data_IF_875678669889
#
_entry.id   IF_875678669889
#
_cell.length_a   1.000
_cell.length_b   1.000
_cell.length_c   1.000
_cell.angle_alpha   90.00
_cell.angle_beta   90.00
_cell.angle_gamma   90.00
#
_symmetry.space_group_name_H-M   'P 1'
#
loop_
_entity.id
_entity.type
_entity.pdbx_description
1 polymer ?
#
# COMPACT_ATOMS: atom_id res chain seq x y z
N UNK A 1 7.83 2.80 42.14
CA UNK A 1 7.82 2.77 40.79
C UNK A 1 8.99 2.41 40.61
N UNK A 2 8.77 1.23 39.25
CA UNK A 2 10.00 0.39 38.93
C UNK A 2 10.82 1.23 37.75
N UNK A 3 11.74 1.41 37.66
CA UNK A 3 12.88 2.36 36.55
C UNK A 3 12.43 1.89 35.16
N UNK A 4 11.48 2.62 33.95
CA UNK A 4 11.07 2.62 33.12
C UNK A 4 12.91 1.92 32.23
N UNK A 5 13.58 0.58 32.04
CA UNK A 5 14.52 0.33 30.99
C UNK A 5 14.27 0.95 29.88
N UNK A 6 15.20 2.04 29.44
CA UNK A 6 15.20 2.53 27.93
C UNK A 6 15.33 1.33 27.38
N UNK A 7 14.34 1.00 26.38
CA UNK A 7 15.14 -0.03 25.23
C UNK A 7 15.44 0.83 24.07
N UNK A 8 15.65 2.09 23.90
CA UNK A 8 16.30 2.73 22.67
C UNK A 8 17.02 1.73 21.96
N UNK A 9 17.91 1.01 22.91
CA UNK A 9 19.51 0.59 22.05
C UNK A 9 19.20 -0.42 21.75
N UNK A 10 17.88 -1.14 21.81
CA UNK A 10 17.24 -2.63 21.66
C UNK A 10 17.17 -2.78 19.87
N UNK A 11 17.65 -3.56 19.69
CA UNK A 11 17.93 -3.79 17.76
C UNK A 11 18.52 -2.51 16.93
N UNK A 12 19.17 -2.17 17.55
CA UNK A 12 19.94 -0.53 16.82
C UNK A 12 20.83 -1.38 15.61
N UNK A 13 21.15 -2.58 15.32
CA UNK A 13 21.55 -2.79 13.64
C UNK A 13 20.77 -2.53 12.90
N UNK A 14 19.47 -3.23 13.51
CA UNK A 14 17.93 -3.49 12.46
C UNK A 14 17.69 -1.69 12.45
N UNK A 15 17.97 -1.01 13.27
CA UNK A 15 17.04 0.73 13.69
C UNK A 15 18.06 1.03 11.92
N UNK A 16 19.42 0.93 12.20
CA UNK A 16 20.57 1.78 11.69
C UNK A 16 20.60 0.90 9.83
N UNK A 17 20.31 -0.24 9.90
CA UNK A 17 19.64 -0.88 8.44
C UNK A 17 18.37 0.12 7.42
N UNK A 18 17.57 -0.24 8.99
CA UNK A 18 16.13 0.89 8.43
C UNK A 18 16.42 2.11 7.60
N UNK A 19 17.22 2.54 8.40
CA UNK A 19 17.37 4.24 8.10
C UNK A 19 19.04 4.34 6.74
N UNK A 20 19.49 3.64 6.82
CA UNK A 20 19.98 3.07 5.61
C UNK A 20 19.46 3.13 4.38
N UNK A 21 18.72 2.13 4.43
CA UNK A 21 17.14 1.77 3.19
C UNK A 21 16.73 2.68 2.93
N UNK A 22 16.30 3.28 3.98
CA UNK A 22 15.54 4.47 3.87
C UNK A 22 16.09 5.75 2.94
N UNK A 23 17.62 6.43 3.72
CA UNK A 23 18.45 7.19 2.57
C UNK A 23 18.71 6.74 1.46
N UNK A 24 19.21 5.59 1.00
CA UNK A 24 19.76 5.17 0.06
C UNK A 24 19.11 4.67 -1.46
N UNK A 25 17.85 3.50 -0.41
CA UNK A 25 17.13 2.71 -1.51
C UNK A 25 15.53 3.73 -1.86
N UNK A 26 15.13 4.07 -0.55
CA UNK A 26 13.75 5.45 -1.01
C UNK A 26 14.20 6.52 -1.32
N UNK A 27 15.39 7.30 -1.33
CA UNK A 27 15.39 8.72 -1.57
C UNK A 27 15.37 8.57 -3.23
N UNK A 28 15.81 7.55 -4.15
CA UNK A 28 15.38 7.01 -5.57
C UNK A 28 14.11 6.80 -5.82
N UNK A 29 13.19 6.68 -4.91
CA UNK A 29 11.84 6.70 -5.53
C UNK A 29 11.11 8.39 -5.73
N UNK A 30 11.36 9.36 -4.72
CA UNK A 30 11.21 10.55 -4.84
C UNK A 30 11.89 11.02 -5.81
N UNK A 31 12.53 10.55 -6.62
CA UNK A 31 13.60 11.19 -7.75
C UNK A 31 12.46 10.85 -9.13
N UNK A 32 12.11 9.80 -8.69
CA UNK A 32 10.95 9.02 -9.78
C UNK A 32 9.71 9.88 -10.14
N UNK A 33 9.30 9.93 -8.69
CA UNK A 33 8.09 10.48 -8.67
C UNK A 33 7.99 12.24 -9.32
N UNK A 34 8.92 12.91 -9.14
CA UNK A 34 9.22 14.60 -9.28
C UNK A 34 9.83 14.51 -10.77
N UNK A 35 10.33 13.67 -11.47
CA UNK A 35 10.32 13.54 -12.92
C UNK A 35 9.56 13.40 -14.12
N UNK A 36 8.70 13.16 -13.70
CA UNK A 36 7.48 12.97 -14.22
C UNK A 36 7.42 11.44 -14.55
N UNK A 37 8.39 10.19 -14.95
CA UNK A 37 8.47 8.84 -15.17
C UNK A 37 7.86 8.18 -14.39
N UNK A 38 6.94 8.17 -13.27
CA UNK A 38 6.17 7.48 -12.72
C UNK A 38 5.33 6.59 -13.16
N UNK A 39 4.87 7.25 -14.62
CA UNK A 39 4.05 6.37 -15.12
C UNK A 39 4.41 5.21 -16.50
N UNK A 40 6.22 5.20 -16.48
CA UNK A 40 6.87 4.47 -17.65
C UNK A 40 5.57 4.30 -19.04
N UNK A 41 5.75 3.08 -19.63
CA UNK A 41 4.80 2.91 -20.78
C UNK A 41 3.35 3.16 -20.67
N UNK A 42 2.88 4.17 -21.18
CA UNK A 42 1.10 4.47 -21.56
C UNK A 42 0.54 2.76 -21.63
N UNK A 43 -0.66 3.02 -20.75
CA UNK A 43 -1.37 1.80 -21.48
C UNK A 43 -2.94 1.87 -20.73
N UNK A 44 -4.09 0.92 -21.32
CA UNK A 44 -5.14 1.13 -20.49
C UNK A 44 -5.67 1.02 -19.48
N UNK A 45 -4.21 0.29 -18.48
CA UNK A 45 -4.55 0.71 -17.05
C UNK A 45 -3.93 2.06 -16.38
N UNK A 46 -3.05 2.70 -17.35
CA UNK A 46 -2.07 3.43 -16.14
C UNK A 46 -3.38 4.52 -16.09
N UNK A 47 -2.65 5.27 -14.63
CA UNK A 47 -4.04 6.02 -14.02
C UNK A 47 -3.02 7.43 -14.62
N UNK A 48 -3.86 8.54 -14.25
CA UNK A 48 -3.45 9.78 -14.08
C UNK A 48 -1.72 10.01 -13.24
N UNK A 49 -0.87 10.92 -13.57
CA UNK A 49 0.30 11.20 -13.18
C UNK A 49 0.28 11.48 -12.13
N UNK A 50 -0.35 12.36 -11.71
CA UNK A 50 -1.20 12.85 -9.83
C UNK A 50 -0.73 11.75 -9.00
N UNK A 51 -1.50 10.38 -9.18
CA UNK A 51 -1.64 9.20 -8.81
C UNK A 51 -0.23 8.97 -8.07
N UNK A 52 0.37 8.78 -8.90
CA UNK A 52 1.93 8.51 -8.46
C UNK A 52 2.73 9.33 -7.42
N UNK A 53 2.08 10.24 -6.92
CA UNK A 53 2.51 10.75 -5.56
C UNK A 53 2.07 10.45 -3.90
N UNK A 54 1.28 9.00 -4.58
CA UNK A 54 1.27 8.16 -3.60
C UNK A 54 2.52 7.65 -2.62
N UNK A 55 3.55 7.35 -3.55
CA UNK A 55 4.84 7.26 -4.11
C UNK A 55 5.78 8.10 -2.63
N UNK A 56 5.50 9.36 -3.17
CA UNK A 56 5.96 10.75 -1.70
C UNK A 56 5.18 10.37 -0.36
N UNK A 57 3.82 10.22 -0.75
CA UNK A 57 2.73 10.57 0.53
C UNK A 57 3.85 8.63 1.61
N UNK A 58 3.47 8.03 1.13
CA UNK A 58 4.62 6.76 1.77
C UNK A 58 6.01 7.01 2.24
N UNK A 59 6.67 7.26 1.16
CA UNK A 59 8.14 7.77 1.88
C UNK A 59 8.31 8.64 3.10
N UNK A 60 7.27 9.76 3.09
CA UNK A 60 7.07 10.74 4.42
C UNK A 60 6.54 10.09 5.49
N UNK A 61 5.38 9.15 5.48
CA UNK A 61 5.26 8.59 6.76
C UNK A 61 6.08 7.56 7.05
N UNK A 62 7.02 7.05 6.06
CA UNK A 62 8.55 5.97 5.87
C UNK A 62 9.36 6.63 6.92
N UNK A 63 9.51 8.46 6.58
CA UNK A 63 10.30 8.98 7.37
C UNK A 63 10.07 9.53 8.31
N UNK A 64 8.70 9.46 8.86
CA UNK A 64 8.27 9.18 10.36
C UNK A 64 8.57 7.98 10.87
N UNK A 65 8.08 7.17 10.54
CA UNK A 65 8.13 5.30 11.16
C UNK A 65 10.19 5.43 11.01
N UNK A 66 11.03 5.99 10.35
CA UNK A 66 12.65 5.64 10.82
C UNK A 66 13.01 6.75 12.11
N UNK A 67 12.23 7.58 12.07
CA UNK A 67 12.32 8.44 13.16
C UNK A 67 11.69 8.01 14.83
N UNK A 68 10.49 7.56 14.40
CA UNK A 68 9.27 6.80 15.41
C UNK A 68 10.62 5.47 16.31
N UNK A 69 11.07 4.56 15.51
CA UNK A 69 11.68 3.15 15.78
C UNK A 69 12.75 3.39 16.80
N UNK A 70 13.25 4.94 17.21
CA UNK A 70 14.19 5.56 18.10
C UNK A 70 12.98 5.80 19.55
N UNK A 71 12.09 5.49 19.66
CA UNK A 71 10.77 5.66 20.64
C UNK A 71 10.86 4.27 21.49
N UNK A 72 10.82 4.41 22.53
CA UNK A 72 10.67 3.14 24.11
C UNK A 72 9.36 2.57 23.55
N UNK A 73 8.09 3.20 23.06
CA UNK A 73 6.80 2.43 22.58
C UNK A 73 7.02 2.18 21.79
N UNK A 74 7.78 2.07 20.56
CA UNK A 74 8.12 1.54 18.93
C UNK A 74 8.33 0.09 19.13
N UNK A 75 9.18 -0.22 20.84
CA UNK A 75 9.58 -1.57 20.40
C UNK A 75 9.32 -2.83 19.78
N UNK A 76 7.50 -2.82 19.86
CA UNK A 76 6.89 -4.00 19.75
C UNK A 76 6.51 -3.90 18.30
N UNK A 77 6.35 -2.56 17.72
CA UNK A 77 6.46 -2.29 16.10
C UNK A 77 7.68 -2.54 15.07
N UNK A 78 8.83 -2.11 15.98
CA UNK A 78 10.12 -2.62 15.15
C UNK A 78 10.74 -4.18 15.14
N UNK A 79 10.15 -5.01 16.48
CA UNK A 79 9.95 -6.39 16.08
C UNK A 79 8.94 -6.78 14.92
N UNK A 80 7.53 -6.41 14.97
CA UNK A 80 6.45 -6.42 14.14
C UNK A 80 7.18 -6.02 12.51
N UNK A 81 7.48 -5.14 12.22
CA UNK A 81 8.77 -4.81 10.91
C UNK A 81 9.17 -6.22 10.41
N UNK A 82 10.45 -5.66 11.74
CA UNK A 82 11.99 -6.68 11.76
C UNK A 82 12.29 -5.79 10.24
N UNK A 83 13.80 -7.41 9.48
CA UNK A 83 14.33 -7.31 8.37
C UNK A 83 13.83 -7.08 7.40
N UNK A 84 12.13 -7.29 7.54
CA UNK A 84 11.37 -7.76 6.06
C UNK A 84 11.53 -5.60 5.32
N UNK A 85 11.55 -5.28 6.17
CA UNK A 85 11.95 -3.41 5.58
C UNK A 85 12.80 -3.52 4.86
N UNK A 86 14.22 -3.77 5.03
CA UNK A 86 15.37 -3.62 4.71
C UNK A 86 15.08 -5.01 3.10
N UNK A 87 14.44 -6.14 3.72
CA UNK A 87 14.53 -6.97 2.12
C UNK A 87 13.39 -6.31 1.18
N UNK A 88 11.94 -5.50 1.93
CA UNK A 88 11.77 -4.85 0.49
C UNK A 88 12.16 -3.30 -0.23
N UNK A 89 13.06 -2.75 1.09
CA UNK A 89 13.88 -1.77 0.46
C UNK A 89 14.65 -2.32 -0.74
N UNK A 90 15.27 -3.20 -0.57
CA UNK A 90 15.99 -3.71 -2.04
C UNK A 90 14.98 -3.87 -2.53
N UNK A 91 14.58 -4.75 -2.82
CA UNK A 91 13.58 -4.96 -3.96
C UNK A 91 12.79 -4.08 -4.29
N UNK A 92 12.38 -2.71 -3.58
CA UNK A 92 11.91 -1.66 -4.12
C UNK A 92 12.84 -0.88 -4.98
N UNK A 93 14.19 -0.90 -4.62
CA UNK A 93 14.83 0.06 -5.43
C UNK A 93 14.88 -0.95 -6.67
N UNK A 94 15.17 -1.83 -6.97
CA UNK A 94 15.45 -2.68 -8.18
C UNK A 94 14.13 -2.51 -8.64
N UNK A 95 13.40 -2.52 -8.34
CA UNK A 95 11.47 -2.67 -8.86
C UNK A 95 11.77 -1.21 -10.37
N UNK A 96 12.02 -0.25 -8.99
CA UNK A 96 11.66 1.58 -10.02
C UNK A 96 12.69 1.14 -10.71
N UNK A 97 14.10 0.39 -10.92
CA UNK A 97 15.24 0.88 -11.54
C UNK A 97 15.01 0.17 -12.78
N UNK A 98 14.54 -1.01 -12.87
CA UNK A 98 14.26 -1.51 -13.85
C UNK A 98 13.15 -1.41 -14.81
N UNK A 99 11.81 -0.70 -13.80
CA UNK A 99 10.67 -0.07 -14.35
C UNK A 99 10.81 1.31 -14.97
N UNK A 100 11.77 1.86 -14.59
CA UNK A 100 12.15 3.40 -15.32
C UNK A 100 13.52 3.27 -16.81
N UNK A 101 13.99 1.74 -16.63
CA UNK A 101 14.93 1.84 -17.75
C UNK A 101 13.90 0.99 -18.61
N UNK A 102 12.30 0.25 -18.59
CA UNK A 102 12.08 -0.06 -19.76
C UNK A 102 11.60 -2.00 -19.63
N UNK A 103 12.53 -2.22 -18.63
CA UNK A 103 12.65 -4.15 -18.42
C UNK A 103 11.24 -4.21 -17.96
N UNK A 104 10.15 -4.34 -18.53
CA UNK A 104 8.59 -4.14 -17.87
C UNK A 104 8.64 -5.85 -17.87
N UNK A 105 8.64 -6.42 -17.95
CA UNK A 105 9.09 -8.02 -17.26
C UNK A 105 9.36 -8.00 -16.38
N UNK A 106 10.65 -7.58 -16.18
CA UNK A 106 11.74 -8.05 -14.85
C UNK A 106 11.22 -7.16 -13.55
N UNK A 107 10.49 -5.67 -13.70
CA UNK A 107 9.83 -5.07 -13.33
C UNK A 107 8.66 -5.80 -12.87
N UNK A 108 7.47 -6.29 -13.47
CA UNK A 108 6.83 -7.20 -13.16
C UNK A 108 7.09 -8.12 -12.11
N UNK A 109 7.87 -8.57 -12.50
CA UNK A 109 8.78 -10.45 -11.54
C UNK A 109 9.15 -9.03 -9.79
N UNK A 110 9.57 -7.83 -10.28
CA UNK A 110 9.72 -7.27 -8.81
C UNK A 110 8.87 -6.90 -8.05
N UNK A 111 7.40 -6.55 -8.76
CA UNK A 111 6.50 -6.01 -8.64
C UNK A 111 5.97 -7.06 -7.60
N UNK A 112 5.88 -8.08 -8.05
CA UNK A 112 4.90 -9.26 -7.21
C UNK A 112 6.30 -9.68 -6.04
N UNK A 113 7.59 -9.83 -6.10
CA UNK A 113 8.38 -9.75 -5.07
C UNK A 113 7.86 -8.68 -3.96
N UNK A 114 7.91 -7.32 -4.13
CA UNK A 114 7.86 -5.98 -3.50
C UNK A 114 6.19 -6.29 -3.06
N UNK A 115 5.46 -6.39 -3.55
CA UNK A 115 3.99 -6.78 -3.05
C UNK A 115 3.73 -8.06 -1.87
N UNK A 116 4.74 -9.02 -2.55
CA UNK A 116 4.94 -10.36 -1.72
C UNK A 116 5.04 -9.98 0.20
N UNK A 117 6.26 -9.69 -0.15
CA UNK A 117 7.27 -8.75 1.44
C UNK A 117 6.17 -7.72 1.64
N UNK A 118 5.94 -6.80 1.57
CA UNK A 118 5.09 -6.05 2.01
C UNK A 118 4.02 -6.86 2.74
N UNK A 119 2.89 -7.32 2.06
CA UNK A 119 1.62 -8.35 2.39
C UNK A 119 2.73 -9.05 3.81
N UNK A 120 3.84 -9.21 3.87
CA UNK A 120 4.26 -10.11 5.09
C UNK A 120 4.44 -9.34 6.48
N UNK A 121 4.95 -7.81 6.20
CA UNK A 121 4.99 -6.42 7.00
C UNK A 121 3.59 -6.27 7.44
N UNK A 122 2.96 -6.16 6.79
CA UNK A 122 1.13 -5.57 6.70
C UNK A 122 0.52 -6.93 7.64
N UNK A 123 0.83 -7.86 6.98
CA UNK A 123 0.15 -9.15 8.44
C UNK A 123 0.80 -9.13 9.04
N UNK A 124 2.12 -9.09 9.18
CA UNK A 124 2.83 -9.08 10.50
C UNK A 124 2.20 -8.37 11.23
N UNK A 125 1.81 -6.80 10.87
CA UNK A 125 1.69 -5.60 11.71
C UNK A 125 0.14 -5.91 12.32
N UNK A 126 -0.40 -6.34 11.75
CA UNK A 126 -2.00 -6.21 11.68
C UNK A 126 -2.55 -7.16 12.55
N UNK A 127 -2.31 -8.54 12.57
CA UNK A 127 -2.27 -9.45 13.17
C UNK A 127 -1.31 -10.18 14.21
N UNK A 128 -0.20 -9.77 14.81
CA UNK A 128 0.63 -9.89 15.67
C UNK A 128 0.99 -8.73 17.15
N UNK A 129 0.71 -7.32 16.16
CA UNK A 129 1.22 -6.12 16.66
C UNK A 129 0.29 -5.01 16.31
N UNK A 130 -1.02 -5.13 16.92
CA UNK A 130 -1.63 -4.34 16.81
C UNK A 130 -1.30 -2.65 17.43
N UNK A 131 -2.11 -1.82 16.83
CA UNK A 131 -1.27 0.25 17.20
C UNK A 131 -1.92 -0.35 18.61
N UNK A 132 -1.11 0.47 19.17
CA UNK A 132 -1.03 0.71 20.78
C UNK A 132 -2.06 2.11 21.25
N UNK A 133 -1.35 3.30 20.43
CA UNK A 133 -1.46 4.47 20.49
C UNK A 133 -1.38 5.27 19.35
N UNK A 134 -1.99 6.30 18.98
CA UNK A 134 -1.96 7.09 17.89
C UNK A 134 -0.78 7.12 16.81
N UNK A 135 0.54 7.10 17.52
CA UNK A 135 1.85 7.80 17.05
C UNK A 135 1.79 5.81 16.43
N UNK A 136 1.82 4.93 16.91
CA UNK A 136 2.00 3.43 16.27
C UNK A 136 1.02 3.47 15.09
N UNK A 137 -0.42 4.03 15.51
CA UNK A 137 -1.07 3.96 13.98
C UNK A 137 -0.87 4.74 12.83
N UNK A 138 -0.38 5.93 13.13
CA UNK A 138 0.80 6.92 12.20
C UNK A 138 1.56 6.62 11.59
N UNK A 139 2.98 6.16 12.25
CA UNK A 139 3.75 6.02 12.41
C UNK A 139 4.60 4.44 11.52
N UNK A 140 3.63 4.02 12.39
CA UNK A 140 4.05 2.51 11.78
C UNK A 140 2.59 1.94 11.19
N UNK A 141 1.06 2.17 10.94
CA UNK A 141 0.43 0.75 10.48
C UNK A 141 -0.06 1.38 9.16
N UNK A 142 0.10 2.79 9.11
CA UNK A 142 -0.33 3.92 8.29
C UNK A 142 0.21 3.61 6.74
N UNK A 143 1.67 4.07 7.06
CA UNK A 143 2.87 3.89 5.51
C UNK A 143 2.86 2.18 5.17
N UNK A 144 2.54 1.14 5.94
CA UNK A 144 2.67 0.01 5.94
C UNK A 144 1.46 -0.18 5.09
N UNK A 145 0.50 0.11 5.64
CA UNK A 145 -1.10 -0.02 4.60
C UNK A 145 -1.17 0.59 3.50
N UNK A 146 -0.71 1.88 3.44
CA UNK A 146 -0.91 2.82 2.68
C UNK A 146 -0.11 1.66 1.31
N UNK A 147 0.93 1.47 1.75
CA UNK A 147 2.24 0.33 0.72
C UNK A 147 1.68 -0.77 0.16
N UNK A 148 0.91 -1.51 0.88
CA UNK A 148 0.83 -2.74 0.81
C UNK A 148 -0.62 -2.33 -0.41
N UNK A 149 -1.30 -1.84 -0.29
CA UNK A 149 -2.65 -1.38 -1.33
C UNK A 149 -1.95 -0.56 -2.45
N UNK A 150 -0.84 0.07 -2.21
CA UNK A 150 -0.12 0.46 -3.53
C UNK A 150 0.66 -0.65 -4.25
N UNK A 151 1.38 -1.67 -3.59
CA UNK A 151 2.03 -2.83 -4.17
C UNK A 151 1.17 -3.63 -4.79
N UNK A 152 -0.14 -3.74 -4.70
CA UNK A 152 -0.93 -3.94 -5.83
C UNK A 152 -1.13 -3.36 -6.74
N UNK A 153 -1.42 -1.86 -7.02
CA UNK A 153 -1.43 -1.29 -7.95
C UNK A 153 -0.17 -1.26 -8.89
N UNK A 154 1.26 -1.27 -8.42
CA UNK A 154 2.09 -1.20 -9.45
C UNK A 154 2.37 -2.77 -10.01
N UNK A 155 1.94 -3.85 -8.72
CA UNK A 155 1.69 -5.13 -9.78
C UNK A 155 0.62 -5.05 -11.51
N UNK A 156 -0.09 -4.02 -10.74
CA UNK A 156 -1.05 -4.46 -11.96
C UNK A 156 -0.63 -3.04 -13.27
N UNK A 157 0.25 -2.09 -13.21
CA UNK A 157 0.51 -1.63 -13.45
C UNK A 157 1.91 -2.13 -14.76
N UNK A 158 3.02 -2.72 -13.94
CA UNK A 158 4.02 -3.61 -13.96
C UNK A 158 3.43 -4.49 -15.28
N UNK A 159 2.08 -5.38 -14.95
CA UNK A 159 1.28 -6.52 -15.55
C UNK A 159 0.82 -6.20 -16.88
N UNK A 160 0.45 -4.64 -16.92
CA UNK A 160 -0.20 -4.37 -18.35
C UNK A 160 1.10 -3.65 -19.18
N UNK A 161 2.27 -3.04 -18.37
CA UNK A 161 3.52 -2.90 -19.73
C UNK A 161 4.15 -3.54 -20.01
N UNK A 162 4.19 -5.05 -19.13
CA UNK A 162 4.95 -5.54 -19.86
C UNK A 162 4.32 -6.66 -20.70
N UNK A 163 2.71 -7.23 -20.69
CA UNK A 163 2.18 -8.14 -21.51
C UNK A 163 1.05 -7.31 -22.66
N UNK A 164 0.56 -6.16 -22.61
CA UNK A 164 0.03 -5.30 -23.49
C UNK A 164 0.58 -4.20 -24.39
N UNK A 165 0.10 -3.64 -25.24
CA UNK A 165 0.50 -2.91 -26.07
C UNK A 165 0.11 -1.48 -25.84
N UNK A 166 0.61 -0.35 -26.60
CA UNK A 166 0.79 1.08 -25.81
C UNK A 166 -0.84 1.46 -25.79
N UNK A 167 -0.98 2.74 -24.91
CA UNK A 167 -2.75 2.99 -24.99
C UNK A 167 -3.26 4.14 -25.39
N UNK A 168 -1.72 4.46 -25.83
CA UNK A 168 -2.41 6.29 -27.25
C UNK A 168 -2.81 5.35 -28.76
N UNK A 169 -3.53 6.34 -29.19
CA UNK A 169 -3.97 6.06 -30.58
C UNK A 169 -4.38 4.56 -31.39
N UNK A 170 -4.72 3.68 -30.27
CA UNK A 170 -4.60 2.09 -30.78
C UNK A 170 -6.06 1.56 -30.04
N UNK A 171 -7.01 1.08 -30.69
CA UNK A 171 -8.02 0.78 -30.01
C UNK A 171 -7.75 -0.66 -29.27
N UNK A 172 -8.23 -0.58 -28.08
CA UNK A 172 -7.83 -2.01 -26.84
C UNK A 172 -8.67 -2.77 -27.77
N UNK A 173 -8.08 -4.11 -28.08
CA UNK A 173 -8.39 -5.75 -28.29
C UNK A 173 -9.28 -5.76 -26.95
N UNK A 174 -10.38 -6.91 -27.58
CA UNK A 174 -10.93 -7.52 -26.43
C UNK A 174 -10.63 -7.68 -24.97
N UNK A 175 -9.65 -9.07 -24.93
CA UNK A 175 -9.03 -9.52 -24.11
C UNK A 175 -8.30 -8.39 -23.21
N UNK A 176 -7.68 -6.95 -24.13
CA UNK A 176 -7.15 -6.56 -23.34
C UNK A 176 -8.09 -5.74 -22.27
N UNK A 177 -9.53 -5.13 -22.81
CA UNK A 177 -10.52 -4.18 -22.21
C UNK A 177 -10.95 -5.68 -21.23
N UNK A 178 -11.57 -6.77 -21.27
CA UNK A 178 -11.67 -7.91 -20.13
C UNK A 178 -10.38 -7.71 -19.26
N UNK A 179 -9.12 -7.99 -19.57
CA UNK A 179 -8.25 -7.81 -18.61
C UNK A 179 -8.31 -6.47 -17.49
N UNK A 180 -8.38 -6.12 -18.12
CA UNK A 180 -8.42 -3.84 -17.31
C UNK A 180 -9.66 -4.20 -16.62
N UNK A 181 -11.21 -4.73 -16.69
CA UNK A 181 -12.15 -4.72 -16.22
C UNK A 181 -12.36 -5.52 -15.08
N UNK A 182 -11.54 -6.47 -15.33
CA UNK A 182 -11.25 -7.54 -14.30
C UNK A 182 -10.00 -7.26 -12.98
N UNK A 183 -9.16 -5.97 -13.72
CA UNK A 183 -7.97 -5.93 -12.47
C UNK A 183 -8.57 -4.32 -12.12
N UNK A 184 -9.46 -3.77 -12.34
CA UNK A 184 -10.32 -2.78 -11.79
C UNK A 184 -11.33 -2.86 -10.62
N UNK A 185 -12.00 -3.92 -11.08
CA UNK A 185 -13.23 -4.81 -10.14
C UNK A 185 -12.25 -5.75 -8.97
N UNK A 186 -10.78 -6.37 -9.05
CA UNK A 186 -10.36 -6.69 -8.28
C UNK A 186 -9.89 -5.63 -7.38
N UNK A 187 -9.23 -4.75 -7.98
CA UNK A 187 -9.00 -3.20 -6.93
C UNK A 187 -10.15 -2.52 -5.80
N UNK A 188 -11.19 -2.70 -6.61
CA UNK A 188 -12.43 -2.45 -5.81
C UNK A 188 -12.75 -3.58 -4.66
N UNK A 189 -13.11 -4.47 -5.02
CA UNK A 189 -13.43 -5.87 -4.14
C UNK A 189 -12.14 -5.75 -3.29
N UNK A 190 -10.81 -5.23 -3.66
CA UNK A 190 -10.08 -5.40 -2.17
C UNK A 190 -9.69 -4.06 -1.19
N UNK A 191 -10.48 -2.93 -1.99
CA UNK A 191 -10.96 -1.69 -1.41
C UNK A 191 -12.01 -2.25 -0.09
N UNK A 192 -12.38 -3.14 -0.35
CA UNK A 192 -14.02 -3.60 0.56
C UNK A 192 -12.79 -4.85 1.39
N UNK A 193 -12.38 -4.96 0.98
CA UNK A 193 -11.40 -6.27 1.86
C UNK A 193 -10.63 -5.51 2.87
N UNK A 194 -10.22 -4.45 2.62
CA UNK A 194 -9.60 -3.76 3.06
C UNK A 194 -10.74 -2.66 4.44
N UNK A 195 -11.83 -2.78 3.95
CA UNK A 195 -12.87 -1.71 4.69
C UNK A 195 -13.47 -2.80 5.76
N UNK A 196 -13.38 -3.77 5.60
CA UNK A 196 -14.33 -5.42 5.92
C UNK A 196 -12.87 -6.04 7.16
N UNK A 197 -11.99 -6.20 6.90
CA UNK A 197 -10.78 -6.57 8.11
C UNK A 197 -11.24 -6.11 9.48
N UNK A 198 -11.79 -5.46 9.91
CA UNK A 198 -12.02 -5.28 11.18
C UNK A 198 -13.08 -3.96 11.75
N UNK A 199 -14.11 -3.86 12.56
CA UNK A 199 -14.75 -3.22 12.41
C UNK A 199 -14.66 -1.71 11.86
N UNK A 200 -13.63 -1.04 12.40
CA UNK A 200 -12.77 -0.01 11.81
C UNK A 200 -12.57 0.07 10.70
N UNK A 201 -12.21 -0.84 10.35
CA UNK A 201 -11.35 -1.49 9.14
C UNK A 201 -10.07 -0.20 8.69
N UNK A 202 -9.62 -0.21 7.55
CA UNK A 202 -8.22 0.26 7.05
C UNK A 202 -8.42 1.13 5.94
N UNK A 203 -8.75 2.61 6.53
CA UNK A 203 -8.97 3.57 5.58
C UNK A 203 -7.74 3.68 4.35
N UNK A 204 -6.55 3.64 5.30
CA UNK A 204 -5.69 3.85 4.30
C UNK A 204 -5.34 3.01 2.80
N UNK A 205 -5.52 1.61 3.68
CA UNK A 205 -5.37 0.60 1.90
C UNK A 205 -6.58 1.04 1.06
N UNK A 206 -7.64 1.26 1.57
CA UNK A 206 -9.01 1.48 1.11
C UNK A 206 -8.89 3.05 0.11
N UNK A 207 -8.52 3.78 0.40
CA UNK A 207 -8.23 5.24 0.07
C UNK A 207 -7.27 4.96 -1.09
N UNK A 208 -6.49 4.31 -1.24
CA UNK A 208 -5.20 4.14 -2.27
C UNK A 208 -5.86 4.04 -3.69
N UNK A 209 -6.37 2.68 -2.71
CA UNK A 209 -7.37 2.08 -3.95
C UNK A 209 -8.64 2.78 -4.94
N UNK A 210 -8.95 3.03 -3.69
CA UNK A 210 -10.21 4.14 -4.39
C UNK A 210 -9.53 5.76 -5.33
N UNK A 211 -8.30 5.79 -4.75
CA UNK A 211 -7.67 7.54 -5.43
C UNK A 211 -7.27 6.70 -7.04
N UNK A 212 -6.53 5.45 -6.88
CA UNK A 212 -6.10 5.34 -8.04
C UNK A 212 -7.11 4.63 -9.27
N UNK A 213 -8.21 4.39 -8.64
CA UNK A 213 -9.77 3.96 -9.59
C UNK A 213 -9.89 5.40 -10.02
N UNK A 214 -10.23 6.38 -9.34
CA UNK A 214 -10.50 7.90 -9.73
C UNK A 214 -9.28 7.93 -10.68
N UNK A 215 -8.43 7.76 -10.62
CA UNK A 215 -6.82 8.41 -12.08
C UNK A 215 -6.97 7.79 -12.77
N UNK A 216 -7.46 6.52 -13.01
CA UNK A 216 -7.76 5.41 -14.15
C UNK A 216 -8.55 6.64 -14.90
N UNK A 217 -10.01 6.53 -14.22
CA UNK A 217 -11.11 6.93 -15.15
C UNK A 217 -10.89 8.41 -15.31
N UNK A 218 -9.58 9.51 -14.73
CA UNK A 218 -9.18 10.51 -15.08
C UNK A 218 -9.01 10.60 -16.68
N UNK A 219 -7.48 9.26 -16.76
CA UNK A 219 -6.50 9.49 -17.74
C UNK A 219 -6.95 8.87 -18.80
N UNK A 220 -8.08 7.06 -18.64
CA UNK A 220 -8.73 6.58 -19.76
C UNK A 220 -9.42 7.33 -20.80
N UNK A 221 -9.50 7.39 -22.18
CA UNK A 221 -10.62 7.75 -23.27
C UNK A 221 -11.38 6.81 -23.56
N UNK A 222 -11.04 5.19 -23.46
CA UNK A 222 -11.79 4.15 -23.70
C UNK A 222 -13.53 4.28 -22.63
N UNK A 223 -14.14 4.28 -23.69
CA UNK A 223 -15.55 4.62 -22.58
C UNK A 223 -15.88 3.81 -22.03
N UNK A 224 -15.55 2.44 -22.03
CA UNK A 224 -15.72 1.24 -21.42
C UNK A 224 -14.85 0.88 -20.09
N UNK A 225 -13.71 1.38 -20.00
CA UNK A 225 -12.48 1.54 -19.24
C UNK A 225 -13.21 2.49 -18.35
N UNK A 226 -12.81 4.02 -18.86
CA UNK A 226 -13.35 4.74 -18.11
C UNK A 226 -14.74 4.66 -17.45
N UNK A 227 -15.55 4.25 -17.57
CA UNK A 227 -16.73 4.37 -16.80
C UNK A 227 -16.92 3.43 -15.75
N UNK A 228 -15.99 2.35 -16.17
CA UNK A 228 -16.28 1.05 -15.33
C UNK A 228 -15.18 1.20 -14.14
N UNK A 229 -13.99 2.17 -14.09
CA UNK A 229 -13.24 2.96 -13.22
C UNK A 229 -14.25 3.87 -12.75
N UNK A 230 -15.27 4.88 -13.05
CA UNK A 230 -15.85 5.51 -12.60
C UNK A 230 -16.99 4.99 -11.50
N UNK A 231 -17.34 3.61 -11.99
CA UNK A 231 -18.18 2.98 -10.96
C UNK A 231 -17.48 1.93 -10.12
N UNK A 232 -16.05 1.55 -10.26
CA UNK A 232 -15.78 0.89 -9.87
C UNK A 232 -14.95 1.93 -8.30
N UNK A 233 -14.56 3.13 -8.81
CA UNK A 233 -14.34 4.52 -7.70
C UNK A 233 -15.17 4.21 -6.94
N UNK A 234 -16.70 4.66 -7.06
CA UNK A 234 -17.66 5.15 -6.62
C UNK A 234 -17.86 4.01 -5.42
N UNK A 235 -17.75 2.68 -6.13
CA UNK A 235 -18.09 1.76 -5.32
C UNK A 235 -17.11 1.84 -4.17
N UNK A 236 -15.96 1.93 -4.45
CA UNK A 236 -14.67 1.48 -3.08
C UNK A 236 -14.74 2.71 -2.25
N UNK A 237 -15.67 3.93 -2.69
CA UNK A 237 -15.91 5.16 -1.76
C UNK A 237 -16.52 4.70 -1.00
N UNK A 238 -17.59 3.85 -1.42
CA UNK A 238 -18.33 3.11 0.06
C UNK A 238 -17.63 2.54 1.22
N UNK A 239 -16.70 1.93 0.66
CA UNK A 239 -15.77 1.49 1.44
C UNK A 239 -14.82 1.98 2.16
N UNK A 240 -14.41 3.60 1.58
CA UNK A 240 -13.37 4.40 2.49
C UNK A 240 -14.35 4.72 3.55
N UNK A 241 -15.67 5.64 3.38
CA UNK A 241 -16.74 6.09 3.73
C UNK A 241 -16.69 5.59 5.35
N UNK A 242 -17.05 3.68 5.27
CA UNK A 242 -17.52 3.02 5.66
C UNK A 242 -16.46 3.40 7.19
N UNK A 243 -15.03 2.98 6.70
CA UNK A 243 -14.21 2.93 7.25
C UNK A 243 -13.88 3.88 8.55
N UNK A 244 -13.84 5.71 7.40
CA UNK A 244 -13.90 6.63 8.12
C UNK A 244 -15.23 6.69 9.13
N UNK A 245 -16.67 6.45 8.88
CA UNK A 245 -17.59 6.41 10.28
C UNK A 245 -16.97 5.44 11.20
N UNK A 246 -16.71 4.32 11.15
CA UNK A 246 -16.55 3.12 12.34
C UNK A 246 -14.64 3.89 12.78
N UNK A 247 -13.88 4.33 12.56
CA UNK A 247 -12.75 4.54 13.09
C UNK A 247 -13.16 6.01 14.13
N UNK A 248 -13.99 7.43 13.25
CA UNK A 248 -14.02 8.75 14.02
C UNK A 248 -15.59 8.98 14.79
N UNK A 249 -16.77 8.02 14.36
CA UNK A 249 -17.96 7.84 14.82
C UNK A 249 -18.64 7.22 15.68
N UNK A 250 -17.57 5.73 15.41
CA UNK A 250 -18.51 4.88 16.56
C UNK A 250 -17.81 4.52 17.45
N UNK A 251 -16.32 4.97 17.37
CA UNK A 251 -15.15 4.99 18.54
C UNK A 251 -15.12 5.31 19.98
N UNK A 252 -16.38 6.27 20.05
CA UNK A 252 -16.74 6.97 21.39
C UNK A 252 -17.90 5.86 22.52
N UNK A 253 -18.57 4.95 21.34
CA UNK A 253 -19.70 4.18 22.27
C UNK A 253 -19.82 2.86 22.47
N UNK A 254 -18.65 2.71 23.60
CA UNK A 254 -18.34 1.08 24.29
C UNK A 254 -19.94 0.40 23.77
N UNK A 255 -19.85 -0.85 22.86
CA UNK A 255 -20.36 -1.99 22.57
C UNK A 255 -19.59 -2.69 22.18
N UNK A 256 -18.99 -3.49 23.04
CA UNK A 256 -18.49 -4.69 22.85
C UNK A 256 -19.77 -5.57 22.62
N UNK A 257 -19.56 -6.49 21.01
CA UNK A 257 -20.54 -7.21 20.50
C UNK A 257 -19.73 -8.09 19.93
N UNK A 258 -19.43 -9.36 20.62
CA UNK A 258 -18.79 -10.54 20.36
C UNK A 258 -17.53 -10.73 20.23
N UNK A 259 -16.53 -10.95 21.69
CA UNK A 259 -15.79 -11.32 21.94
C UNK A 259 -15.84 -12.61 22.02
N UNK A 260 -17.00 -13.46 22.01
CA UNK A 260 -17.26 -14.88 22.77
C UNK A 260 -16.97 -15.79 21.88
N UNK A 261 -16.66 -15.54 20.54
CA UNK A 261 -16.73 -16.68 19.38
C UNK A 261 -15.52 -17.04 19.55
N UNK A 262 -14.20 -16.70 19.57
CA UNK A 262 -12.76 -17.40 20.45
C UNK A 262 -12.17 -17.89 21.87
N UNK A 263 -13.49 -18.51 22.30
CA UNK A 263 -13.13 -19.72 23.14
C UNK A 263 -12.33 -20.90 22.66
N UNK A 264 -11.18 -21.27 22.95
CA UNK A 264 -10.71 -22.68 22.31
C UNK A 264 -11.79 -23.27 22.64
N UNK A 265 -12.08 -24.32 21.85
CA UNK A 265 -12.74 -25.80 22.36
C UNK A 265 -11.62 -26.67 22.86
N UNK A 266 -11.31 -26.87 24.35
CA UNK A 266 -10.33 -27.48 24.73
C UNK A 266 -11.35 -28.37 25.85
N UNK A 267 -11.59 -29.76 25.31
CA UNK A 267 -12.38 -30.80 26.03
C UNK A 267 -11.25 -31.99 25.90
#
# INVERSE_FOLDING_TARGET
MPLSTSNWSDHLLLKLVNVAVFVFLFGSGIYSSLDGHGAGKDTFFTPASYVFYTWSLIDLLLLGYIIYQFVDSSHDAVHGVGWRLALVGVLNAIYLHVFVTGHYLVAFIFALLVASTVSTVYWSLSAHYPAKDLFDAVFVHLPFSLWHAWSLVTVFISGFAAFTHAGHGHHPSLVVKVLVVLSLAFLSVTAWGYAFRSRKGDVAGAAVLAWTLFGIYDHQHNHLIKYFALAAFIVSLFAVVKSLYFTFVKGDGAISLGDDERAPLVA
#
